data_IF_339267624998
#
_entry.id   IF_339267624998
#
_cell.length_a   1.000
_cell.length_b   1.000
_cell.length_c   1.000
_cell.angle_alpha   90.00
_cell.angle_beta   90.00
_cell.angle_gamma   90.00
#
_symmetry.space_group_name_H-M   'P 1'
#
loop_
_entity.id
_entity.type
_entity.pdbx_description
1 polymer ?
#
# COMPACT_ATOMS: atom_id res chain seq x y z
N UNK A 1 8.34 -29.34 -90.38
CA UNK A 1 10.33 -28.82 -90.22
C UNK A 1 9.77 -27.31 -89.46
N UNK A 2 10.11 -27.59 -88.17
CA UNK A 2 10.98 -26.75 -87.06
C UNK A 2 10.86 -25.70 -86.51
N UNK A 3 10.43 -25.29 -85.74
CA UNK A 3 10.81 -24.22 -84.72
C UNK A 3 9.52 -23.90 -83.36
N UNK A 4 9.87 -23.94 -81.94
CA UNK A 4 11.01 -24.04 -81.25
C UNK A 4 11.10 -24.22 -80.15
N UNK A 5 12.13 -25.02 -79.62
CA UNK A 5 12.16 -25.79 -78.36
C UNK A 5 12.78 -24.44 -77.42
N UNK A 6 12.13 -23.79 -76.97
CA UNK A 6 12.82 -22.70 -75.93
C UNK A 6 12.97 -23.89 -75.12
N UNK A 7 14.03 -23.90 -73.77
CA UNK A 7 14.12 -24.32 -72.49
C UNK A 7 13.35 -23.34 -71.96
N UNK A 8 11.84 -23.33 -71.51
CA UNK A 8 11.22 -22.39 -70.12
C UNK A 8 12.00 -22.36 -69.23
N UNK A 9 12.94 -21.45 -68.66
CA UNK A 9 13.93 -20.96 -67.64
C UNK A 9 12.91 -21.35 -66.16
N UNK A 10 13.19 -22.01 -65.28
CA UNK A 10 12.58 -22.23 -63.90
C UNK A 10 12.64 -21.21 -63.08
N UNK A 11 11.18 -20.84 -63.88
CA UNK A 11 11.08 -19.13 -63.16
C UNK A 11 10.81 -19.27 -61.72
N UNK A 12 11.63 -18.39 -61.56
CA UNK A 12 11.90 -18.61 -59.74
C UNK A 12 10.50 -18.41 -58.46
N UNK A 13 10.13 -19.33 -58.14
CA UNK A 13 9.93 -19.34 -56.52
C UNK A 13 9.03 -18.30 -56.18
N UNK A 14 7.77 -17.59 -56.66
CA UNK A 14 7.35 -16.62 -56.31
C UNK A 14 5.88 -17.30 -56.23
N UNK A 15 5.43 -18.41 -55.88
CA UNK A 15 4.19 -18.77 -55.46
C UNK A 15 3.48 -17.49 -54.46
N UNK A 16 2.62 -16.98 -55.49
CA UNK A 16 1.68 -15.83 -54.65
C UNK A 16 0.13 -15.97 -53.91
N UNK A 17 -0.11 -16.27 -52.51
CA UNK A 17 -1.23 -17.15 -52.46
C UNK A 17 -2.15 -16.06 -52.46
N UNK A 18 -3.43 -16.79 -53.47
CA UNK A 18 -4.72 -16.00 -53.92
C UNK A 18 -6.04 -16.63 -53.60
N UNK A 19 -6.97 -16.03 -53.15
CA UNK A 19 -8.11 -16.74 -52.74
C UNK A 19 -8.63 -17.92 -54.01
N UNK A 20 -9.01 -19.03 -53.61
CA UNK A 20 -9.27 -20.09 -54.49
C UNK A 20 -8.29 -20.40 -55.71
N UNK A 21 -6.78 -19.98 -55.47
CA UNK A 21 -5.45 -20.08 -55.76
C UNK A 21 -4.97 -21.82 -56.43
N UNK A 22 -5.28 -22.13 -57.96
CA UNK A 22 -4.65 -23.50 -57.67
C UNK A 22 -3.21 -23.31 -58.28
N UNK A 23 -2.47 -24.34 -57.68
CA UNK A 23 -1.26 -24.38 -58.34
C UNK A 23 -0.74 -26.00 -57.94
N UNK A 24 -0.52 -25.97 -59.28
CA UNK A 24 0.19 -27.47 -59.96
C UNK A 24 1.41 -27.17 -59.00
N UNK A 25 1.52 -28.55 -58.54
CA UNK A 25 3.23 -28.65 -57.41
C UNK A 25 3.57 -30.19 -58.39
N UNK A 26 5.51 -30.65 -58.10
CA UNK A 26 6.29 -31.23 -58.53
C UNK A 26 5.80 -32.18 -58.01
N UNK A 27 5.97 -33.22 -58.92
CA UNK A 27 5.68 -34.87 -58.56
C UNK A 27 6.26 -35.22 -57.40
N UNK A 28 5.27 -35.50 -56.39
CA UNK A 28 5.56 -35.98 -54.85
C UNK A 28 6.18 -34.92 -54.20
N UNK A 29 5.77 -33.53 -54.44
CA UNK A 29 5.36 -32.69 -53.34
C UNK A 29 3.81 -33.20 -52.38
N UNK A 30 3.82 -32.78 -51.62
CA UNK A 30 2.58 -32.58 -50.21
C UNK A 30 2.66 -31.09 -50.65
N UNK A 31 1.18 -30.38 -50.47
CA UNK A 31 0.54 -28.74 -49.72
C UNK A 31 1.16 -29.16 -48.17
N UNK A 32 1.75 -27.92 -47.61
CA UNK A 32 1.85 -27.75 -46.66
C UNK A 32 0.53 -26.95 -45.56
N UNK A 33 -0.41 -26.91 -45.05
CA UNK A 33 -1.33 -26.39 -44.63
C UNK A 33 -0.82 -25.35 -43.52
N UNK A 34 -0.47 -24.42 -44.04
CA UNK A 34 -0.12 -23.14 -43.26
C UNK A 34 -1.00 -22.56 -42.28
N UNK A 35 -1.81 -23.45 -41.14
CA UNK A 35 -2.57 -23.45 -40.01
C UNK A 35 -2.11 -21.88 -39.22
N UNK A 36 -2.47 -20.77 -39.50
CA UNK A 36 -2.23 -19.54 -38.67
C UNK A 36 -2.60 -20.26 -37.10
N UNK A 37 -2.07 -21.00 -36.51
CA UNK A 37 -1.94 -21.76 -35.21
C UNK A 37 -2.12 -20.24 -33.93
N UNK A 38 -3.11 -19.15 -33.18
CA UNK A 38 -3.08 -18.41 -32.42
C UNK A 38 -2.72 -18.47 -31.14
N UNK A 39 -1.45 -18.90 -30.65
CA UNK A 39 -1.48 -19.87 -29.43
C UNK A 39 -2.45 -18.99 -28.25
N UNK A 40 -3.80 -18.61 -28.18
CA UNK A 40 -4.19 -18.11 -27.72
C UNK A 40 -4.34 -18.54 -25.88
N UNK A 41 -4.15 -19.72 -25.74
CA UNK A 41 -3.90 -20.46 -24.46
C UNK A 41 -2.41 -19.61 -23.67
N UNK A 42 -1.47 -19.62 -24.70
CA UNK A 42 0.06 -18.53 -23.83
C UNK A 42 -0.08 -17.82 -23.57
N UNK A 43 -1.26 -16.70 -24.52
CA UNK A 43 -1.25 -15.30 -24.25
C UNK A 43 -1.08 -14.94 -23.14
N UNK A 44 -2.14 -15.26 -21.75
CA UNK A 44 -2.19 -15.24 -20.18
C UNK A 44 -0.63 -15.17 -19.54
N UNK A 45 -0.01 -16.40 -20.22
CA UNK A 45 1.18 -15.95 -19.11
C UNK A 45 2.13 -15.39 -19.76
N UNK A 46 2.14 -15.04 -20.94
CA UNK A 46 2.88 -14.30 -21.83
C UNK A 46 2.57 -12.68 -21.09
N UNK A 47 1.64 -12.34 -21.01
CA UNK A 47 1.25 -10.39 -20.78
C UNK A 47 1.82 -10.75 -19.37
N UNK A 48 1.32 -11.67 -18.35
CA UNK A 48 1.95 -11.68 -16.85
C UNK A 48 3.24 -12.04 -16.71
N UNK A 49 4.01 -12.22 -17.44
CA UNK A 49 5.95 -12.16 -17.78
C UNK A 49 5.58 -10.71 -17.71
N UNK A 50 5.29 -10.30 -18.94
CA UNK A 50 5.28 -8.38 -19.24
C UNK A 50 5.21 -7.69 -17.83
N UNK A 51 3.92 -8.04 -17.11
CA UNK A 51 3.50 -6.70 -16.42
C UNK A 51 4.47 -7.34 -15.06
N UNK A 52 5.37 -8.30 -14.52
CA UNK A 52 6.13 -8.58 -14.04
C UNK A 52 7.15 -7.73 -14.58
N UNK A 53 8.00 -7.51 -15.16
CA UNK A 53 9.03 -7.10 -15.88
C UNK A 53 8.61 -5.32 -15.32
N UNK A 54 7.77 -4.85 -15.84
CA UNK A 54 6.91 -3.61 -15.34
C UNK A 54 6.74 -3.36 -13.87
N UNK A 55 6.32 -4.78 -13.54
CA UNK A 55 6.32 -4.03 -11.67
C UNK A 55 7.85 -4.16 -11.29
N UNK A 56 8.97 -4.88 -11.75
CA UNK A 56 10.02 -4.58 -10.99
C UNK A 56 10.38 -3.63 -11.43
N UNK A 57 10.53 -2.98 -12.45
CA UNK A 57 10.81 -1.32 -12.87
C UNK A 57 10.21 -0.41 -12.03
N UNK A 58 9.15 -0.43 -11.84
CA UNK A 58 8.19 0.35 -11.20
C UNK A 58 8.13 0.33 -9.66
N UNK A 59 8.94 -0.91 -8.72
CA UNK A 59 8.54 -1.37 -7.81
C UNK A 59 7.44 -1.49 -7.03
N UNK A 60 6.34 -2.31 -8.00
CA UNK A 60 5.21 -2.12 -7.73
C UNK A 60 4.65 -3.99 -7.78
N UNK A 61 4.14 -5.31 -7.03
CA UNK A 61 3.64 -5.83 -7.76
C UNK A 61 2.57 -6.45 -8.38
N UNK A 62 2.96 -7.39 -9.15
CA UNK A 62 2.16 -7.27 -10.49
C UNK A 62 0.20 -7.56 -9.89
N UNK A 63 0.42 -8.09 -8.94
CA UNK A 63 -1.08 -8.34 -8.41
C UNK A 63 -2.21 -7.10 -8.25
N UNK A 64 -0.76 -5.84 -7.68
CA UNK A 64 -1.09 -4.70 -7.42
C UNK A 64 -1.62 -3.88 -8.76
N UNK A 65 -0.65 -4.38 -10.21
CA UNK A 65 -0.69 -3.56 -11.11
C UNK A 65 -2.10 -3.98 -11.47
N UNK A 66 -2.52 -5.16 -12.00
CA UNK A 66 -3.76 -5.94 -12.25
C UNK A 66 -4.80 -5.96 -11.70
N UNK A 67 -4.90 -5.17 -10.40
CA UNK A 67 -5.99 -5.58 -9.28
C UNK A 67 -6.91 -7.33 -9.10
N UNK A 68 -5.51 -8.27 -9.22
CA UNK A 68 -5.81 -9.15 -9.13
C UNK A 68 -5.22 -10.28 -8.21
N UNK A 69 -5.72 -10.82 -7.41
CA UNK A 69 -5.44 -11.27 -6.42
C UNK A 69 -5.89 -12.88 -5.88
N UNK A 70 -5.03 -13.44 -6.81
CA UNK A 70 -5.40 -15.17 -6.75
C UNK A 70 -4.43 -16.10 -5.77
N UNK A 71 -3.00 -15.64 -5.22
CA UNK A 71 -2.48 -16.13 -4.67
C UNK A 71 -2.76 -16.31 -2.85
N UNK A 72 -2.06 -17.03 -2.56
CA UNK A 72 -2.59 -17.28 -0.82
C UNK A 72 -2.55 -16.23 0.54
N UNK A 73 -3.06 -16.08 1.48
CA UNK A 73 -3.07 -15.22 1.91
C UNK A 73 -1.76 -14.53 2.62
N UNK A 74 -0.57 -14.86 2.93
CA UNK A 74 0.79 -14.85 3.02
C UNK A 74 1.69 -14.85 1.99
N UNK A 75 1.37 -14.78 0.63
CA UNK A 75 2.01 -14.34 -0.65
C UNK A 75 1.37 -12.58 -0.97
N UNK A 76 0.25 -12.77 -0.71
CA UNK A 76 -0.71 -10.93 -0.88
C UNK A 76 0.29 -10.33 0.01
N UNK A 77 0.18 -11.17 1.18
CA UNK A 77 0.53 -9.83 2.59
C UNK A 77 2.11 -9.62 2.12
N UNK A 78 2.64 -10.59 1.70
CA UNK A 78 4.31 -10.37 1.22
C UNK A 78 4.45 -9.18 0.26
N UNK A 79 3.29 -9.30 -0.53
CA UNK A 79 3.27 -8.36 -1.99
C UNK A 79 2.79 -6.99 -1.24
N UNK A 80 2.07 -6.87 -0.56
CA UNK A 80 1.23 -5.59 -0.15
C UNK A 80 2.71 -4.94 0.94
N UNK A 81 3.39 -5.55 1.80
CA UNK A 81 4.25 -4.86 2.73
C UNK A 81 5.41 -4.45 1.82
N UNK A 82 5.84 -5.39 0.58
CA UNK A 82 6.91 -4.70 -0.87
C UNK A 82 6.31 -3.64 -1.07
N UNK A 83 5.17 -3.60 -1.42
CA UNK A 83 4.50 -1.94 -2.10
C UNK A 83 4.77 -0.92 -0.91
N UNK A 84 4.24 -1.17 0.41
CA UNK A 84 4.14 -0.06 1.42
C UNK A 84 6.15 0.20 1.85
N UNK A 85 6.64 -0.55 1.11
CA UNK A 85 7.89 -0.03 1.65
C UNK A 85 8.25 1.33 0.55
N UNK A 86 7.97 1.21 -0.83
CA UNK A 86 7.41 2.28 -1.67
C UNK A 86 6.73 3.28 -1.66
N UNK A 87 5.58 2.85 -0.71
CA UNK A 87 4.98 3.92 -0.58
C UNK A 87 5.64 5.17 0.47
N UNK A 88 6.37 4.27 1.54
CA UNK A 88 6.37 5.06 3.07
C UNK A 88 7.48 5.69 2.53
N UNK A 89 8.31 5.39 1.69
CA UNK A 89 9.69 6.03 0.78
C UNK A 89 9.61 7.25 0.37
N UNK A 90 7.87 7.48 -0.08
CA UNK A 90 7.42 8.51 -1.16
C UNK A 90 7.07 9.22 -0.14
N UNK A 91 6.47 8.98 0.87
CA UNK A 91 5.80 9.80 2.14
C UNK A 91 6.90 10.79 2.94
N UNK A 92 7.78 9.72 3.31
CA UNK A 92 8.47 10.29 3.91
C UNK A 92 9.34 11.28 3.27
N UNK A 93 10.08 11.21 1.93
CA UNK A 93 10.36 11.77 1.33
C UNK A 93 9.41 13.48 1.08
N UNK A 94 8.28 13.14 0.57
CA UNK A 94 7.16 14.56 1.13
C UNK A 94 7.46 15.31 2.70
N UNK A 95 7.35 14.06 3.57
CA UNK A 95 7.33 15.05 4.94
C UNK A 95 8.78 15.53 5.16
N UNK A 96 9.74 15.29 5.00
CA UNK A 96 11.05 15.84 4.93
C UNK A 96 11.27 16.76 4.38
N UNK A 97 10.94 16.75 3.11
CA UNK A 97 10.74 17.88 1.76
C UNK A 97 10.20 19.09 1.97
N UNK A 98 9.02 18.84 2.66
CA UNK A 98 7.87 20.06 2.52
C UNK A 98 6.95 20.14 3.55
N UNK A 99 6.70 18.95 4.11
CA UNK A 99 5.53 19.22 5.60
C UNK A 99 6.52 19.80 6.60
N UNK A 100 7.86 18.95 6.75
CA UNK A 100 8.10 19.38 8.27
C UNK A 100 8.87 20.69 7.97
N UNK A 101 9.73 21.16 6.45
CA UNK A 101 9.83 22.06 6.59
C UNK A 101 9.25 23.75 6.76
N UNK A 102 7.86 23.25 6.22
CA UNK A 102 6.63 24.32 6.01
C UNK A 102 6.59 24.57 7.15
N UNK A 103 6.38 23.43 8.20
CA UNK A 103 5.68 22.92 9.95
C UNK A 103 6.58 24.23 10.66
N UNK A 104 8.00 23.89 10.24
CA UNK A 104 8.96 24.92 10.82
C UNK A 104 9.26 26.11 10.72
N UNK A 105 8.93 26.54 9.23
CA UNK A 105 8.83 27.91 9.10
C UNK A 105 7.39 28.65 9.85
N UNK A 106 6.54 28.10 9.59
CA UNK A 106 5.42 29.00 10.56
C UNK A 106 5.63 28.88 12.24
N UNK A 107 5.63 28.07 12.59
CA UNK A 107 6.17 27.92 14.25
C UNK A 107 7.56 29.33 14.71
N UNK A 108 8.18 29.25 13.77
CA UNK A 108 9.59 30.33 13.56
C UNK A 108 8.94 32.01 13.25
N UNK A 109 7.98 32.11 12.44
CA UNK A 109 7.74 33.27 12.17
C UNK A 109 6.85 32.86 13.55
N UNK A 110 5.83 32.61 13.94
CA UNK A 110 4.84 32.90 15.41
C UNK A 110 5.74 33.10 16.37
N UNK A 111 6.88 32.60 16.85
CA UNK A 111 8.19 33.35 17.66
C UNK A 111 8.42 34.34 17.44
N UNK A 112 9.06 34.91 15.94
CA UNK A 112 9.77 36.10 15.55
C UNK A 112 8.72 37.15 16.09
N UNK A 113 7.47 36.89 15.57
CA UNK A 113 6.33 37.81 15.63
C UNK A 113 6.08 37.97 16.83
N UNK A 114 6.53 37.16 18.35
CA UNK A 114 5.70 37.39 19.31
C UNK A 114 4.49 36.79 19.58
N UNK A 115 4.03 36.51 18.86
CA UNK A 115 2.50 35.36 19.05
C UNK A 115 3.22 34.22 19.68
N UNK A 116 3.89 33.51 19.81
CA UNK A 116 4.09 32.29 20.84
C UNK A 116 5.42 32.65 22.02
N UNK A 117 5.68 32.49 23.01
CA UNK A 117 6.58 32.62 23.39
C UNK A 117 7.36 31.31 24.33
N UNK A 118 8.18 30.98 23.18
CA UNK A 118 9.16 29.50 23.44
C UNK A 118 10.93 29.59 24.65
N UNK A 119 10.80 29.49 25.51
CA UNK A 119 12.22 29.69 26.13
C UNK A 119 13.19 29.28 25.80
N UNK A 120 14.12 29.59 25.25
CA UNK A 120 15.17 29.35 25.22
C UNK A 120 14.86 28.94 23.06
N UNK A 121 14.36 29.44 22.92
CA UNK A 121 13.65 29.16 21.36
C UNK A 121 15.02 29.25 20.45
N UNK A 122 16.12 30.21 20.54
CA UNK A 122 17.13 30.47 19.74
C UNK A 122 18.61 29.35 19.94
N UNK A 123 17.86 28.40 20.89
CA UNK A 123 19.33 27.20 20.79
C UNK A 123 18.31 26.05 19.94
N UNK A 124 19.97 25.65 18.76
CA UNK A 124 19.06 25.10 18.04
C UNK A 124 18.37 23.43 18.84
N UNK A 125 18.85 22.81 19.95
CA UNK A 125 18.20 22.04 20.32
C UNK A 125 16.96 21.46 20.86
N UNK A 126 16.68 22.79 21.42
CA UNK A 126 15.31 23.48 22.12
C UNK A 126 14.57 24.05 20.92
N UNK A 127 15.03 24.43 20.10
CA UNK A 127 14.17 24.72 18.38
C UNK A 127 13.84 23.28 17.99
N UNK A 128 14.52 22.59 17.79
CA UNK A 128 14.23 20.75 17.63
C UNK A 128 13.42 20.26 18.30
N UNK A 129 13.52 20.49 20.07
CA UNK A 129 12.63 19.66 20.50
C UNK A 129 10.75 20.29 20.13
N UNK A 130 10.87 21.54 20.28
CA UNK A 130 9.43 22.54 19.88
C UNK A 130 8.75 21.86 18.38
N UNK A 131 9.42 21.91 17.77
CA UNK A 131 9.05 21.89 16.32
C UNK A 131 8.73 20.35 15.58
N UNK A 132 9.28 19.50 16.93
CA UNK A 132 9.23 18.07 16.66
C UNK A 132 7.78 17.65 16.60
N UNK A 133 7.16 17.63 15.15
CA UNK A 133 6.34 16.75 14.44
C UNK A 133 6.67 15.43 13.94
N UNK A 134 5.11 14.72 14.31
CA UNK A 134 5.00 13.41 13.81
C UNK A 134 3.85 13.69 12.62
N UNK A 135 4.11 13.28 11.24
CA UNK A 135 3.65 13.43 10.13
C UNK A 135 2.94 11.68 10.11
N UNK A 136 1.28 11.59 10.28
CA UNK A 136 0.35 10.48 10.14
C UNK A 136 0.46 10.59 8.52
N UNK A 137 0.34 9.61 7.90
CA UNK A 137 -0.62 9.10 6.88
C UNK A 137 -1.50 8.07 6.53
N UNK A 138 -2.76 7.70 6.20
CA UNK A 138 -3.02 6.75 5.92
C UNK A 138 -2.53 5.20 6.32
N UNK A 139 -3.12 4.44 7.18
CA UNK A 139 -2.45 3.09 7.31
C UNK A 139 -2.51 2.33 6.21
N UNK A 140 -1.31 0.80 5.90
CA UNK A 140 -1.49 0.20 4.93
C UNK A 140 -3.44 -0.64 5.01
N UNK A 141 -4.01 -0.71 5.47
CA UNK A 141 -4.78 -1.43 5.86
C UNK A 141 -4.34 -2.84 6.41
N UNK A 142 -5.62 -3.99 7.06
CA UNK A 142 -4.98 -5.20 8.02
C UNK A 142 -5.65 -6.17 6.79
N UNK A 143 -5.26 -7.36 6.57
CA UNK A 143 -5.49 -8.07 5.63
C UNK A 143 -6.40 -8.84 7.05
N UNK A 144 -6.18 -8.99 7.90
CA UNK A 144 -6.42 -9.75 8.97
C UNK A 144 -6.82 -8.67 10.01
N UNK A 145 -7.78 -8.19 10.57
CA UNK A 145 -7.60 -7.13 12.08
C UNK A 145 -7.24 -8.23 13.23
N UNK A 146 -7.85 -9.82 13.18
CA UNK A 146 -7.23 -10.52 14.31
C UNK A 146 -5.99 -10.86 15.03
N UNK A 147 -5.28 -10.86 13.57
CA UNK A 147 -3.73 -11.37 13.66
C UNK A 147 -2.80 -9.96 14.16
N UNK A 148 -3.54 -8.87 13.32
CA UNK A 148 -2.87 -7.54 13.44
C UNK A 148 -3.19 -6.70 15.01
N UNK A 149 -4.32 -6.70 15.40
CA UNK A 149 -4.81 -6.21 16.69
C UNK A 149 -3.81 -7.36 17.82
N UNK A 150 -3.78 -8.55 17.53
CA UNK A 150 -3.23 -9.19 18.45
C UNK A 150 -1.30 -9.33 18.69
N UNK A 151 -1.18 -9.17 17.85
CA UNK A 151 0.40 -8.51 17.18
C UNK A 151 0.30 -7.20 17.75
N UNK A 152 -0.49 -6.28 17.66
CA UNK A 152 -0.08 -4.97 18.29
C UNK A 152 -0.21 -4.47 19.86
N UNK A 153 -1.10 -5.83 20.41
CA UNK A 153 -1.19 -6.19 21.64
C UNK A 153 0.26 -6.47 22.33
N UNK A 154 0.82 -7.39 21.63
CA UNK A 154 2.21 -8.28 22.25
C UNK A 154 2.99 -7.20 21.98
N UNK A 155 3.18 -6.06 21.55
CA UNK A 155 4.39 -5.32 21.47
C UNK A 155 3.85 -3.93 22.02
N UNK A 156 3.20 -3.52 22.64
CA UNK A 156 2.85 -2.82 23.47
C UNK A 156 3.05 -3.63 25.08
N UNK A 157 2.89 -4.60 25.25
CA UNK A 157 3.18 -6.07 26.21
C UNK A 157 4.63 -6.03 26.14
N UNK A 158 5.29 -6.27 25.44
CA UNK A 158 6.85 -6.44 25.33
C UNK A 158 7.67 -5.05 25.40
N UNK A 159 7.09 -4.32 25.02
CA UNK A 159 7.76 -3.01 25.60
C UNK A 159 8.71 -2.64 23.79
N UNK A 160 8.37 -3.26 22.92
CA UNK A 160 9.04 -2.58 21.41
C UNK A 160 8.23 -1.81 20.64
N UNK A 161 6.38 -1.23 21.27
CA UNK A 161 5.52 -0.24 20.61
C UNK A 161 5.21 0.39 21.75
N UNK A 162 4.63 1.16 21.83
CA UNK A 162 3.42 1.56 22.52
C UNK A 162 2.08 1.97 21.51
N UNK A 163 1.48 2.76 22.90
CA UNK A 163 -0.23 2.93 22.20
C UNK A 163 -0.29 3.82 21.27
N UNK A 164 0.41 4.97 21.01
CA UNK A 164 0.65 6.19 19.96
C UNK A 164 0.93 5.19 18.74
N UNK A 165 2.24 4.75 18.81
CA UNK A 165 2.66 4.25 17.64
C UNK A 165 2.15 3.41 16.90
N UNK A 166 1.29 2.60 17.59
CA UNK A 166 0.63 1.29 17.19
C UNK A 166 -1.02 1.83 16.66
N UNK A 167 -1.52 2.63 17.25
CA UNK A 167 -3.01 3.34 16.81
C UNK A 167 -2.43 4.22 15.93
N UNK A 168 -1.30 5.17 15.40
CA UNK A 168 -1.32 5.34 14.13
C UNK A 168 -0.56 4.64 13.07
N UNK A 169 -0.05 3.35 12.97
CA UNK A 169 -0.07 2.25 12.41
C UNK A 169 -1.20 1.75 11.87
N UNK A 170 -2.22 1.04 12.80
CA UNK A 170 -3.32 0.85 12.33
C UNK A 170 -4.73 1.77 11.64
N UNK A 171 -4.54 2.63 12.45
CA UNK A 171 -5.97 3.33 12.12
C UNK A 171 -5.12 5.11 11.80
N UNK A 172 -4.13 5.61 11.51
CA UNK A 172 -3.92 6.69 10.80
C UNK A 172 -4.15 8.16 11.88
N UNK A 173 -4.53 7.81 12.92
CA UNK A 173 -5.29 8.97 14.31
C UNK A 173 -4.30 8.82 15.18
N UNK A 174 -4.17 10.06 15.74
CA UNK A 174 -3.13 10.28 17.17
C UNK A 174 -4.09 9.53 18.02
N UNK A 175 -3.58 8.94 19.14
CA UNK A 175 -3.96 8.53 20.11
C UNK A 175 -4.25 9.83 21.37
N UNK A 176 -4.14 10.02 21.18
CA UNK A 176 -4.21 11.13 22.30
C UNK A 176 -5.79 11.68 22.55
N UNK A 177 -6.29 12.10 20.63
CA UNK A 177 -7.96 12.30 20.20
C UNK A 177 -8.49 10.82 20.60
N UNK A 178 -8.09 9.62 20.02
CA UNK A 178 -8.65 8.52 20.64
C UNK A 178 -8.64 8.13 22.24
N UNK A 179 -7.86 8.22 23.38
CA UNK A 179 -8.08 8.52 24.41
C UNK A 179 -9.20 9.26 25.12
N UNK A 180 -8.80 10.64 24.39
CA UNK A 180 -10.00 11.28 25.06
C UNK A 180 -11.41 11.44 24.95
N UNK A 181 -11.44 11.00 23.54
CA UNK A 181 -12.51 10.52 23.01
C UNK A 181 -13.23 9.20 24.15
N UNK A 182 -12.46 7.81 24.23
CA UNK A 182 -12.66 6.75 25.00
C UNK A 182 -13.05 6.92 26.24
N UNK A 183 -12.12 8.31 27.08
CA UNK A 183 -12.45 8.89 28.31
C UNK A 183 -13.82 9.22 28.88
N UNK A 184 -14.32 10.16 27.22
CA UNK A 184 -15.69 10.71 27.13
C UNK A 184 -16.84 9.53 27.28
N UNK A 185 -16.28 8.88 26.52
CA UNK A 185 -17.41 7.42 25.96
C UNK A 185 -17.74 6.20 27.34
N UNK A 186 -16.64 6.55 27.64
CA UNK A 186 -16.65 5.78 29.55
C UNK A 186 -17.32 6.18 30.49
N UNK A 187 -17.08 7.79 30.64
CA UNK A 187 -17.87 8.18 31.80
C UNK A 187 -19.16 8.46 30.91
N UNK A 188 -19.93 8.75 29.77
CA UNK A 188 -20.89 8.67 29.42
C UNK A 188 -21.62 7.44 29.33
N UNK A 189 -20.91 6.19 29.23
CA UNK A 189 -21.38 4.88 29.65
C UNK A 189 -22.07 4.85 30.70
N UNK A 190 -20.64 5.23 32.22
CA UNK A 190 -21.36 5.20 33.39
C UNK A 190 -22.78 5.71 33.79
N UNK A 191 -22.41 6.89 33.38
CA UNK A 191 -23.67 7.87 33.68
C UNK A 191 -24.97 7.38 33.56
N UNK A 192 -24.97 6.63 32.07
CA UNK A 192 -26.43 6.10 31.23
C UNK A 192 -26.85 4.94 32.23
N UNK A 193 -25.83 4.21 32.69
CA UNK A 193 -25.95 2.73 33.54
C UNK A 193 -25.83 1.65 32.20
N UNK A 194 -25.14 2.04 31.30
CA UNK A 194 -24.58 0.97 30.24
C UNK A 194 -23.32 0.76 30.48
N UNK A 195 -23.51 -1.48 31.13
CA UNK A 195 -22.19 -1.66 31.17
C UNK A 195 -21.09 -1.43 30.16
N UNK A 196 -20.02 -1.39 30.72
CA UNK A 196 -18.17 -1.69 29.79
C UNK A 196 -17.69 -2.33 29.70
N UNK A 197 -17.52 -2.77 28.43
CA UNK A 197 -16.73 -4.12 27.79
C UNK A 197 -15.56 -3.76 27.57
N UNK A 198 -14.56 -4.64 28.39
CA UNK A 198 -13.23 -4.50 28.15
C UNK A 198 -12.66 -6.04 28.24
N UNK A 199 -12.03 -6.24 27.18
CA UNK A 199 -11.60 -7.26 26.84
C UNK A 199 -12.42 -8.52 26.52
N UNK A 200 -13.84 -8.48 26.39
CA UNK A 200 -14.85 -9.17 26.17
C UNK A 200 -15.07 -9.95 27.79
N UNK A 201 -15.06 -9.06 28.70
CA UNK A 201 -16.29 -9.25 29.82
C UNK A 201 -16.66 -8.00 30.57
N UNK A 202 -18.05 -8.31 30.53
CA UNK A 202 -19.11 -6.77 31.40
C UNK A 202 -17.81 -6.50 32.68
N UNK A 203 -17.37 -5.26 32.61
CA UNK A 203 -17.37 -4.89 34.02
C UNK A 203 -18.25 -3.80 34.45
N UNK A 204 -18.64 -4.23 35.55
CA UNK A 204 -19.39 -3.55 36.34
C UNK A 204 -18.77 -2.12 36.85
N UNK A 205 -19.67 -0.70 36.84
CA UNK A 205 -18.96 0.29 37.70
C UNK A 205 -18.66 0.13 38.41
N UNK A 206 -17.05 0.60 38.71
CA UNK A 206 -16.43 0.42 40.03
C UNK A 206 -17.97 1.64 41.43
N UNK A 207 -18.20 1.29 42.49
CA UNK A 207 -18.76 2.38 43.74
C UNK A 207 -17.55 3.34 43.42
N UNK A 208 -18.76 4.65 43.40
CA UNK A 208 -17.66 6.38 43.37
C UNK A 208 -16.70 5.76 44.67
N UNK A 209 -15.63 5.96 45.06
CA UNK A 209 -14.87 6.32 45.86
C UNK A 209 -15.51 7.55 46.54
N UNK A 210 -15.62 7.24 47.71
CA UNK A 210 -16.14 8.46 48.80
C UNK A 210 -15.24 9.04 49.25
N UNK A 211 -14.16 9.08 48.99
CA UNK A 211 -12.68 9.64 49.12
C UNK A 211 -11.87 10.80 47.98
N UNK A 212 -12.43 10.51 46.88
CA UNK A 212 -11.51 11.27 45.86
C UNK A 212 -12.48 12.94 45.58
N UNK A 213 -13.26 13.02 46.63
CA UNK A 213 -13.30 14.59 46.21
C UNK A 213 -12.62 15.52 46.99
N UNK A 214 -11.45 15.77 47.26
CA UNK A 214 -10.99 16.32 48.33
C UNK A 214 -9.72 16.82 47.19
N UNK A 215 -8.85 16.46 46.37
CA UNK A 215 -7.97 16.75 45.98
C UNK A 215 -8.15 17.87 44.64
N UNK A 216 -9.08 18.57 44.14
CA UNK A 216 -9.30 19.20 43.23
C UNK A 216 -9.46 20.65 43.65
N UNK A 217 -9.05 21.30 44.62
CA UNK A 217 -8.92 22.55 44.95
C UNK A 217 -7.18 23.21 46.16
N UNK A 218 -6.34 23.58 44.62
CA UNK A 218 -5.64 24.44 45.55
C UNK A 218 -4.69 24.94 43.62
#
# INVERSE_FOLDING_TARGET
>A
MVQSNEPQAPEGDNLQLGEGAVWDLEEGAKPVSISPDRPNAQFDPFFVAIVKEIGAALEQPAEVLLMHFSTSYTAARAAFNQLWKFVKHRRHHLTVQFCQPAYELVIDEMVARGMVELPGYRDPARRRAYVRALWIGEPLGSLNEQIDAKAATERIANGTSNEHLETMALHGEDWEDVHRDRAREIRRKQTDGVPLYVGGRVHEPDEPDPNRANDDTD
#
